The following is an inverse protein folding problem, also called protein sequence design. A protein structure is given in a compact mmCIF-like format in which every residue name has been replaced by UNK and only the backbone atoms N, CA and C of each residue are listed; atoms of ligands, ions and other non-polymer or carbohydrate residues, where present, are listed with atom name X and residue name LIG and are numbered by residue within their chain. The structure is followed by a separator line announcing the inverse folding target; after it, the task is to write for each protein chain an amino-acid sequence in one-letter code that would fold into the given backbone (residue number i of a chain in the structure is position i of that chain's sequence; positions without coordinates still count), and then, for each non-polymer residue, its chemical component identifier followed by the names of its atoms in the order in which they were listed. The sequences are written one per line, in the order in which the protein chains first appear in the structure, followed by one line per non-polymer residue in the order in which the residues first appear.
data_IF_854558322033
#
_entry.id   IF_854558322033
#
_cell.length_a   1.000
_cell.length_b   1.000
_cell.length_c   1.000
_cell.angle_alpha   90.00
_cell.angle_beta   90.00
_cell.angle_gamma   90.00
#
_symmetry.space_group_name_H-M   'P 1'
#
loop_
_entity.id
_entity.type
_entity.pdbx_description
1 polymer ?
#
# COMPACT_ATOMS: atom_id res chain seq x y z
N UNK A 1 5.83 -27.28 8.93
CA UNK A 1 4.60 -27.02 9.54
C UNK A 1 5.06 -25.88 9.80
N UNK A 2 5.59 -26.18 11.41
CA UNK A 2 5.71 -25.07 11.88
C UNK A 2 7.06 -23.90 11.98
N UNK A 3 7.79 -25.23 11.13
CA UNK A 3 8.89 -24.12 10.17
C UNK A 3 8.67 -22.93 9.53
N UNK A 4 7.42 -23.44 8.31
CA UNK A 4 7.63 -22.34 7.48
C UNK A 4 6.96 -21.14 7.98
N UNK A 5 6.38 -21.14 8.93
CA UNK A 5 5.48 -19.70 9.47
C UNK A 5 6.42 -19.13 9.81
N UNK A 6 7.63 -19.86 11.21
CA UNK A 6 8.25 -18.68 11.58
C UNK A 6 9.77 -17.97 10.70
N UNK A 7 9.77 -18.72 9.16
CA UNK A 7 10.97 -18.26 8.36
C UNK A 7 9.84 -17.32 7.72
N UNK A 8 9.04 -17.09 7.24
CA UNK A 8 7.91 -16.23 7.04
C UNK A 8 8.37 -14.67 7.80
N UNK A 9 7.73 -15.34 9.24
CA UNK A 9 7.92 -13.96 10.14
C UNK A 9 8.84 -13.73 10.07
N UNK A 10 10.33 -14.01 10.34
CA UNK A 10 11.39 -14.04 10.61
C UNK A 10 11.81 -13.12 8.90
N UNK A 11 11.58 -13.48 8.10
CA UNK A 11 11.51 -12.94 6.83
C UNK A 11 11.04 -11.47 6.65
N UNK A 12 10.02 -11.95 7.04
CA UNK A 12 8.93 -10.11 7.24
C UNK A 12 9.85 -9.19 7.68
N UNK A 13 10.37 -9.50 9.14
CA UNK A 13 11.04 -8.37 9.79
C UNK A 13 12.29 -8.08 9.47
N UNK A 14 13.28 -8.99 8.87
CA UNK A 14 14.84 -8.89 8.09
C UNK A 14 14.64 -7.84 6.95
N UNK A 15 13.69 -8.24 5.81
CA UNK A 15 13.45 -8.07 4.63
C UNK A 15 13.56 -6.11 4.92
N UNK A 16 12.94 -5.54 5.76
CA UNK A 16 12.22 -4.04 6.09
C UNK A 16 11.24 -3.91 5.08
N UNK A 17 10.37 -4.19 4.48
CA UNK A 17 9.17 -4.27 3.53
C UNK A 17 8.57 -3.36 4.46
N UNK A 18 8.22 -2.44 3.69
CA UNK A 18 7.06 -1.75 3.87
C UNK A 18 5.78 -2.54 3.90
N UNK A 19 5.03 -1.64 4.84
CA UNK A 19 3.19 -2.42 4.84
C UNK A 19 2.35 -2.52 3.62
N UNK A 20 2.97 -1.56 2.76
CA UNK A 20 2.36 -2.13 1.25
C UNK A 20 3.00 -3.23 0.33
N UNK A 21 4.15 -3.51 0.71
CA UNK A 21 4.81 -4.55 -0.04
C UNK A 21 4.43 -5.84 0.56
N UNK A 22 4.36 -6.15 1.98
CA UNK A 22 3.98 -6.87 3.07
C UNK A 22 2.42 -7.15 2.77
N UNK A 23 1.51 -5.95 2.43
CA UNK A 23 0.20 -6.43 2.18
C UNK A 23 -0.20 -7.42 0.72
N UNK A 24 1.00 -6.91 -0.31
CA UNK A 24 0.66 -7.48 -1.21
C UNK A 24 1.50 -9.01 -1.74
N UNK A 25 2.42 -9.10 -0.96
CA UNK A 25 2.92 -10.42 -0.96
C UNK A 25 1.91 -11.51 -0.14
N UNK A 26 0.94 -11.23 1.08
CA UNK A 26 0.44 -11.83 1.31
C UNK A 26 -0.97 -11.81 0.71
N UNK A 27 -1.29 -10.71 -0.46
CA UNK A 27 -2.22 -11.55 -0.95
C UNK A 27 -2.10 -12.26 -1.84
N UNK A 28 -0.47 -11.86 -2.84
CA UNK A 28 0.21 -13.01 -3.96
C UNK A 28 -0.01 -14.28 -3.44
N UNK A 29 0.52 -14.73 -1.43
CA UNK A 29 0.39 -15.87 -1.04
C UNK A 29 -0.60 -16.59 -0.23
N UNK A 30 -1.76 -15.98 -0.45
CA UNK A 30 -2.72 -16.30 0.16
C UNK A 30 -4.31 -16.31 -1.24
N UNK A 31 -3.72 -15.80 -2.46
CA UNK A 31 -4.71 -15.59 -3.50
C UNK A 31 -5.15 -14.81 -3.31
N UNK A 32 -5.86 -14.10 -2.37
CA UNK A 32 -6.51 -12.80 -2.25
C UNK A 32 -6.32 -11.40 -3.13
N UNK A 33 -7.38 -12.09 -4.12
CA UNK A 33 -7.47 -10.30 -5.04
C UNK A 33 -8.27 -9.74 -5.15
N UNK A 34 -8.40 -8.98 -3.39
CA UNK A 34 -9.16 -8.06 -3.16
C UNK A 34 -8.48 -6.77 -3.03
N UNK A 35 -8.94 -5.70 -2.91
CA UNK A 35 -8.17 -4.51 -2.66
C UNK A 35 -7.10 -4.51 -1.30
N UNK A 36 -5.80 -3.83 -1.41
CA UNK A 36 -5.19 -4.24 -0.29
C UNK A 36 -5.98 -3.96 1.30
N UNK A 37 -6.57 -2.89 1.38
CA UNK A 37 -7.37 -2.25 2.50
C UNK A 37 -8.35 -3.11 2.74
N UNK A 38 -8.84 -4.47 1.99
CA UNK A 38 -9.59 -5.77 2.36
C UNK A 38 -9.10 -6.69 3.56
N UNK A 39 -7.90 -6.77 2.69
CA UNK A 39 -6.48 -7.80 2.69
C UNK A 39 -6.39 -7.40 4.31
N UNK A 40 -5.90 -6.13 4.92
CA UNK A 40 -5.29 -5.13 5.97
C UNK A 40 -6.60 -5.48 6.80
N UNK A 41 -7.87 -5.32 6.29
CA UNK A 41 -9.01 -5.48 7.23
C UNK A 41 -9.05 -7.23 8.20
N UNK A 42 -8.98 -8.04 7.24
CA UNK A 42 -8.98 -9.33 7.41
C UNK A 42 -8.13 -9.77 8.20
N UNK A 43 -6.37 -9.40 7.80
CA UNK A 43 -5.36 -9.80 8.66
C UNK A 43 -5.79 -8.93 10.21
N UNK A 44 -5.91 -7.67 10.42
CA UNK A 44 -5.89 -6.65 11.49
C UNK A 44 -7.51 -7.70 12.41
N UNK A 45 -8.28 -8.22 11.66
CA UNK A 45 -9.31 -8.64 12.86
C UNK A 45 -9.04 -10.37 12.72
N UNK A 46 -7.98 -10.66 12.29
CA UNK A 46 -7.95 -12.75 12.62
C UNK A 46 -7.49 -12.82 13.88
N UNK A 47 -8.45 -13.96 14.69
CA UNK A 47 -8.25 -14.04 15.52
C UNK A 47 -6.61 -15.39 15.41
N UNK A 48 -5.24 -15.03 15.98
CA UNK A 48 -4.41 -15.55 16.17
C UNK A 48 -4.86 -16.45 17.74
N UNK A 49 -4.74 -17.45 17.57
CA UNK A 49 -5.02 -18.62 18.32
C UNK A 49 -3.71 -19.08 19.27
N UNK A 50 -4.18 -19.37 20.75
CA UNK A 50 -2.71 -19.36 21.36
C UNK A 50 -2.85 -21.28 20.79
N UNK A 51 -1.28 -21.27 20.91
CA UNK A 51 -0.29 -22.49 20.67
C UNK A 51 -0.04 -22.67 21.77
N UNK A 52 0.25 -24.32 21.77
CA UNK A 52 0.54 -25.37 22.94
C UNK A 52 1.86 -24.45 23.65
N UNK A 53 2.70 -23.37 23.13
CA UNK A 53 3.76 -22.88 23.73
C UNK A 53 3.26 -21.24 24.23
N UNK A 54 3.40 -21.25 25.24
CA UNK A 54 3.09 -20.21 26.22
C UNK A 54 3.91 -18.99 25.55
N UNK A 55 4.92 -18.58 24.82
CA UNK A 55 5.62 -17.74 24.07
C UNK A 55 4.71 -17.46 22.81
N UNK A 56 4.28 -18.26 22.36
CA UNK A 56 3.64 -17.57 20.83
C UNK A 56 2.47 -16.73 20.94
N UNK A 57 2.88 -15.63 20.06
CA UNK A 57 1.78 -14.56 20.19
C UNK A 57 0.20 -15.15 19.76
N UNK A 58 -0.64 -14.29 20.99
CA UNK A 58 -2.08 -14.99 20.71
C UNK A 58 -3.06 -13.62 21.17
N UNK A 59 -3.99 -13.54 20.28
CA UNK A 59 -4.84 -12.37 20.44
C UNK A 59 -5.24 -11.98 18.72
N UNK A 60 -5.16 -10.49 18.62
CA UNK A 60 -5.75 -9.84 17.20
C UNK A 60 -5.15 -9.04 16.71
N UNK A 61 -3.86 -9.16 15.62
CA UNK A 61 -3.46 -8.04 15.16
C UNK A 61 -3.56 -6.85 15.60
N UNK A 62 -4.72 -6.36 15.57
CA UNK A 62 -5.06 -5.05 15.73
C UNK A 62 -5.22 -4.68 17.39
N UNK A 63 -5.23 -5.36 17.91
CA UNK A 63 -5.42 -5.32 19.28
C UNK A 63 -4.05 -5.64 19.96
N UNK A 64 -3.59 -5.91 19.38
CA UNK A 64 -1.64 -6.53 19.53
C UNK A 64 -1.03 -4.94 19.62
N UNK A 65 -1.03 -4.42 18.40
CA UNK A 65 -0.08 -3.35 18.00
C UNK A 65 -1.00 -1.54 18.74
N UNK A 66 -2.15 -2.11 18.77
CA UNK A 66 -2.78 -0.69 19.68
C UNK A 66 -2.77 -0.87 21.23
N UNK A 67 -3.15 -1.62 21.58
CA UNK A 67 -2.71 -2.30 23.08
C UNK A 67 -1.69 -2.96 23.47
N UNK A 68 -0.29 -2.84 23.05
CA UNK A 68 0.49 -3.90 23.49
C UNK A 68 1.03 -4.30 25.31
N UNK A 69 0.61 -3.16 26.23
CA UNK A 69 0.44 -3.34 27.11
C UNK A 69 -0.34 -4.49 27.79
N UNK A 70 -1.41 -4.82 27.14
CA UNK A 70 -2.40 -5.68 27.44
C UNK A 70 -1.73 -7.27 27.45
N UNK A 71 -0.50 -7.17 26.56
CA UNK A 71 0.18 -8.76 26.82
C UNK A 71 1.51 -8.42 27.38
N UNK A 72 1.59 -7.42 27.61
CA UNK A 72 3.22 -7.28 28.74
C UNK A 72 3.77 -6.69 27.91
N UNK A 73 3.67 -6.10 26.79
CA UNK A 73 5.07 -5.36 25.83
C UNK A 73 5.02 -4.03 26.05
N UNK A 74 5.67 -3.07 25.26
CA UNK A 74 6.08 -1.58 25.65
C UNK A 74 5.33 -1.40 24.71
N UNK A 75 4.73 -0.13 24.49
CA UNK A 75 4.35 0.62 23.46
C UNK A 75 5.74 1.43 22.47
N UNK A 76 5.08 1.16 21.15
CA UNK A 76 6.39 1.70 20.44
C UNK A 76 5.52 2.81 19.36
N UNK A 77 4.16 2.96 19.49
CA UNK A 77 3.39 3.89 18.83
C UNK A 77 4.12 5.47 19.09
N UNK A 78 4.27 5.95 18.10
CA UNK A 78 4.65 7.27 18.08
C UNK A 78 3.35 8.32 18.26
N UNK A 79 2.75 8.77 19.35
CA UNK A 79 1.79 9.69 19.16
C UNK A 79 1.84 11.12 18.23
N UNK A 80 1.53 11.17 16.86
CA UNK A 80 1.14 12.38 16.26
C UNK A 80 0.00 12.73 16.71
N UNK A 81 -0.02 14.46 16.71
CA UNK A 81 -1.16 15.24 17.16
C UNK A 81 -2.26 15.49 15.60
N UNK A 82 -3.13 16.05 15.89
CA UNK A 82 -3.86 16.58 14.86
C UNK A 82 -3.22 17.32 13.75
N UNK A 83 -2.77 18.02 14.59
CA UNK A 83 -2.00 19.45 14.07
C UNK A 83 -0.69 19.34 13.33
N UNK A 84 -0.09 18.34 13.83
CA UNK A 84 1.57 17.71 12.95
C UNK A 84 1.06 16.99 11.99
N UNK A 85 -0.06 16.16 12.24
CA UNK A 85 -0.76 15.58 10.74
C UNK A 85 -1.20 16.71 9.91
N UNK A 86 -1.64 17.80 10.22
CA UNK A 86 -2.00 18.33 9.23
C UNK A 86 -1.41 19.37 8.64
N UNK A 87 0.05 19.84 9.30
CA UNK A 87 1.27 20.28 8.85
C UNK A 87 1.90 19.44 8.13
N UNK A 88 1.62 18.35 7.78
CA UNK A 88 2.56 17.01 6.81
C UNK A 88 1.37 16.89 5.73
N UNK A 89 0.27 17.55 5.68
CA UNK A 89 -1.18 17.35 4.80
C UNK A 89 -0.21 17.58 3.13
N UNK A 90 -0.21 18.61 3.29
CA UNK A 90 0.25 19.63 2.50
C UNK A 90 1.42 18.78 1.48
N UNK A 91 2.52 18.45 1.97
CA UNK A 91 3.42 17.74 1.53
C UNK A 91 3.47 15.94 1.36
N UNK A 92 2.46 16.33 2.19
CA UNK A 92 1.44 14.45 1.51
C UNK A 92 1.27 14.74 -0.38
N UNK A 93 1.62 13.76 -0.76
CA UNK A 93 1.15 13.16 -2.15
C UNK A 93 -0.25 12.38 -1.66
N UNK A 94 -1.43 13.49 -1.18
CA UNK A 94 -2.79 13.02 -1.35
C UNK A 94 -3.00 12.31 -2.73
N UNK A 95 -3.49 11.04 -2.94
CA UNK A 95 -3.98 10.52 -3.96
C UNK A 95 -4.94 11.29 -4.81
N UNK A 96 -4.27 11.94 -5.93
CA UNK A 96 -5.20 12.63 -6.67
C UNK A 96 -6.50 11.85 -7.53
N UNK A 97 -7.28 12.85 -7.81
CA UNK A 97 -8.24 11.92 -9.08
C UNK A 97 -7.02 12.12 -10.18
N UNK A 98 -6.30 11.89 -10.75
CA UNK A 98 -5.24 12.70 -11.57
C UNK A 98 -3.59 12.13 -10.93
N UNK A 99 -3.00 11.26 -12.38
CA UNK A 99 -1.98 10.39 -11.93
C UNK A 99 -0.45 10.88 -11.72
N UNK A 100 -0.34 12.82 -11.76
CA UNK A 100 0.21 13.62 -12.40
C UNK A 100 0.00 15.23 -12.09
N UNK A 101 0.57 16.50 -12.48
CA UNK A 101 -0.18 17.84 -12.04
C UNK A 101 -0.89 17.79 -12.63
N UNK A 102 -2.03 18.66 -12.14
CA UNK A 102 -3.48 18.93 -12.81
C UNK A 102 -3.11 19.57 -14.25
N UNK A 103 -2.24 20.62 -14.58
CA UNK A 103 -2.24 21.13 -15.67
C UNK A 103 -1.34 20.25 -16.42
N UNK A 104 -0.71 19.12 -16.68
CA UNK A 104 -0.28 17.85 -17.49
C UNK A 104 -1.35 16.49 -17.69
N UNK A 105 -2.22 16.93 -17.07
CA UNK A 105 -3.10 16.01 -16.74
C UNK A 105 -4.27 16.54 -17.83
N UNK A 106 -4.77 17.70 -17.89
CA UNK A 106 -5.62 18.26 -18.94
C UNK A 106 -4.95 18.41 -19.76
N UNK A 107 -3.18 19.15 -20.21
CA UNK A 107 -3.08 18.72 -21.15
C UNK A 107 -3.20 17.85 -22.36
N UNK A 108 -2.34 16.68 -21.35
CA UNK A 108 -2.34 15.25 -21.66
C UNK A 108 -3.82 14.97 -22.71
N UNK A 109 -5.14 15.65 -21.72
CA UNK A 109 -6.14 14.75 -21.95
C UNK A 109 -7.06 15.54 -23.27
N UNK A 110 -6.79 16.86 -23.57
CA UNK A 110 -6.50 17.51 -24.98
C UNK A 110 -6.07 16.69 -26.03
N UNK A 111 -4.84 16.88 -26.07
CA UNK A 111 -3.33 15.81 -27.15
C UNK A 111 -4.24 14.62 -27.12
N UNK A 112 -4.80 13.56 -26.24
CA UNK A 112 -6.03 12.49 -26.29
C UNK A 112 -6.90 13.05 -26.97
N UNK A 113 -7.97 13.89 -26.61
CA UNK A 113 -8.94 14.43 -27.52
C UNK A 113 -8.74 14.56 -29.05
N UNK A 114 -7.51 15.40 -29.22
CA UNK A 114 -7.56 15.69 -31.00
C UNK A 114 -6.53 15.00 -31.70
N UNK A 115 -6.22 13.96 -31.14
CA UNK A 115 -5.14 12.94 -31.92
C UNK A 115 -6.15 11.79 -31.89
N UNK A 116 -7.20 11.75 -31.49
CA UNK A 116 -8.01 10.29 -31.39
C UNK A 116 -7.31 9.09 -30.51
N UNK A 117 -6.18 9.75 -29.36
CA UNK A 117 -5.77 8.44 -28.58
C UNK A 117 -6.58 7.67 -27.58
N UNK A 118 -7.20 6.72 -27.68
CA UNK A 118 -7.72 6.21 -26.68
C UNK A 118 -7.27 5.47 -25.42
N UNK A 119 -8.06 5.48 -24.34
CA UNK A 119 -7.46 5.45 -23.00
C UNK A 119 -6.90 3.59 -23.00
N UNK A 120 -6.04 3.51 -22.54
CA UNK A 120 -4.80 2.24 -22.56
C UNK A 120 -5.79 1.32 -21.94
N UNK A 121 -5.91 0.18 -22.17
CA UNK A 121 -6.93 -1.62 -22.06
C UNK A 121 -5.75 -2.03 -21.10
N UNK A 122 -4.48 -1.86 -21.30
CA UNK A 122 -3.49 -2.77 -20.75
C UNK A 122 -1.70 -2.04 -20.75
N UNK A 123 -1.07 -2.66 -20.12
CA UNK A 123 0.37 -2.11 -20.06
C UNK A 123 1.13 -1.90 -21.21
N UNK A 124 1.31 -2.41 -22.48
CA UNK A 124 1.64 -2.09 -23.27
C UNK A 124 1.01 -0.92 -24.26
N UNK A 125 0.06 -0.83 -24.13
CA UNK A 125 -0.72 0.31 -24.78
C UNK A 125 -0.78 1.45 -23.68
N UNK A 126 -0.57 1.49 -22.63
CA UNK A 126 -0.20 2.23 -21.77
C UNK A 126 1.36 2.81 -21.23
N UNK A 127 1.68 2.16 -21.59
CA UNK A 127 3.61 2.37 -22.29
C UNK A 127 3.88 3.20 -23.36
N UNK A 128 3.35 2.68 -24.75
CA UNK A 128 3.10 3.35 -25.90
C UNK A 128 2.43 4.64 -25.69
N UNK A 129 1.26 4.52 -25.19
CA UNK A 129 0.28 5.67 -24.71
C UNK A 129 1.15 7.06 -24.06
N UNK A 130 1.75 6.96 -22.80
CA UNK A 130 2.96 7.41 -22.10
C UNK A 130 4.06 7.91 -23.24
N UNK A 131 4.83 7.26 -23.94
CA UNK A 131 5.67 7.60 -25.01
C UNK A 131 5.07 8.72 -25.76
N UNK A 132 4.06 8.52 -26.07
CA UNK A 132 3.53 9.29 -27.90
C UNK A 132 3.47 10.74 -26.65
N UNK A 133 2.66 10.78 -25.61
CA UNK A 133 1.88 11.93 -24.85
C UNK A 133 3.53 12.69 -24.67
N UNK A 134 4.65 12.20 -24.58
CA UNK A 134 5.51 13.10 -23.61
C UNK A 134 6.71 13.57 -25.09
N UNK A 135 6.37 12.87 -26.17
CA UNK A 135 7.38 13.14 -27.62
C UNK A 135 6.37 14.51 -27.66
N UNK A 136 4.93 14.62 -27.93
CA UNK A 136 3.77 15.63 -28.37
C UNK A 136 3.99 17.09 -27.25
N UNK A 137 3.91 16.98 -25.91
CA UNK A 137 4.10 17.66 -24.78
C UNK A 137 5.63 18.10 -25.04
N UNK A 138 6.76 17.74 -25.53
CA UNK A 138 7.84 18.14 -26.10
C UNK A 138 8.09 18.76 -26.97
N UNK A 139 7.27 18.22 -28.12
CA UNK A 139 7.39 19.09 -29.65
C UNK A 139 6.45 20.73 -29.18
N UNK A 140 6.04 20.81 -27.99
CA UNK A 140 4.91 22.08 -27.82
C UNK A 140 5.48 22.76 -27.23
N UNK A 141 6.99 22.62 -26.44
CA UNK A 141 7.77 23.58 -25.46
C UNK A 141 8.71 23.93 -26.36
#
# INVERSE_FOLDING_TARGET
MAGELDNLTSLYFSLGLQQREILELLSIGHGLTDEPNTVAHIWNTHPIRAQRNRNTPHGRPLIMYTLPHLYGVADHLCPSSRDEILNCEEECLTRRNYPCDKTVFELCSLLMVERGLDQPGDIDQTTHLYITLKEEIWNLL
#
